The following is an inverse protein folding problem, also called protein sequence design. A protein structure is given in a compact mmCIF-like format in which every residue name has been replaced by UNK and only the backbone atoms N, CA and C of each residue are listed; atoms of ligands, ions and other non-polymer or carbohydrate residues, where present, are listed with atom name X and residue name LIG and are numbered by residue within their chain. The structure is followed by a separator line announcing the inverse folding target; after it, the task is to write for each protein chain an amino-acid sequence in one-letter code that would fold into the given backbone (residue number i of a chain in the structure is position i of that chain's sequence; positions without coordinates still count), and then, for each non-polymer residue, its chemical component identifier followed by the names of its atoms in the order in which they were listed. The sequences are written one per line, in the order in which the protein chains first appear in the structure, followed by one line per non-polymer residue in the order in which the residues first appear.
data_IF_028218503566
#
_entry.id   IF_028218503566
#
_cell.length_a   1.000
_cell.length_b   1.000
_cell.length_c   1.000
_cell.angle_alpha   90.00
_cell.angle_beta   90.00
_cell.angle_gamma   90.00
#
_symmetry.space_group_name_H-M   'P 1'
#
loop_
_entity.id
_entity.type
_entity.pdbx_description
1 polymer ?
#
# COMPACT_ATOMS: atom_id res chain seq x y z
N UNK A 1 -17.00 38.09 -14.42
CA UNK A 1 -16.11 37.68 -13.85
C UNK A 1 -16.15 35.96 -13.92
N UNK A 2 -15.71 35.18 -14.35
CA UNK A 2 -15.46 34.05 -14.44
C UNK A 2 -14.61 33.34 -13.27
N UNK A 3 -14.56 32.43 -11.96
CA UNK A 3 -13.61 32.16 -11.67
C UNK A 3 -12.39 31.36 -12.38
N UNK A 4 -11.57 31.58 -13.04
CA UNK A 4 -10.47 31.22 -13.51
C UNK A 4 -10.22 29.59 -12.74
N UNK A 5 -10.30 28.40 -13.03
CA UNK A 5 -10.21 27.05 -12.31
C UNK A 5 -8.71 26.71 -13.06
N UNK A 6 -7.87 27.09 -12.08
CA UNK A 6 -6.36 26.41 -12.47
C UNK A 6 -6.36 24.70 -12.58
N UNK A 7 -7.29 24.03 -13.16
CA UNK A 7 -6.80 22.77 -13.26
C UNK A 7 -5.29 22.45 -13.83
N UNK A 8 -4.67 22.47 -12.90
CA UNK A 8 -2.95 22.23 -12.64
C UNK A 8 -2.67 21.12 -12.20
N UNK A 9 -4.05 20.07 -11.06
CA UNK A 9 -3.50 19.42 -10.56
C UNK A 9 -2.60 18.33 -11.06
N UNK A 10 -1.24 18.31 -11.46
CA UNK A 10 -0.50 17.19 -11.81
C UNK A 10 -0.15 16.17 -10.51
N UNK A 11 -0.74 15.43 -10.98
CA UNK A 11 -0.45 13.85 -9.98
C UNK A 11 1.31 13.54 -9.56
N UNK A 12 1.74 14.23 -11.02
CA UNK A 12 3.36 13.87 -11.24
C UNK A 12 4.31 14.57 -10.32
N UNK A 13 4.04 15.48 -9.65
CA UNK A 13 4.76 16.76 -8.71
C UNK A 13 5.28 15.90 -7.43
N UNK A 14 4.24 14.98 -7.02
CA UNK A 14 4.91 14.56 -5.66
C UNK A 14 5.45 12.71 -5.76
N UNK A 15 5.35 12.34 -6.87
CA UNK A 15 6.08 11.08 -7.48
C UNK A 15 8.00 11.35 -7.44
N UNK A 16 8.22 12.57 -7.85
CA UNK A 16 10.24 12.95 -7.78
C UNK A 16 10.57 12.75 -6.42
N UNK A 17 9.48 13.51 -5.23
CA UNK A 17 10.44 13.70 -3.91
C UNK A 17 10.24 12.42 -3.23
N UNK A 18 11.02 12.12 -2.04
CA UNK A 18 11.56 10.96 -1.36
C UNK A 18 10.20 10.46 -0.77
N UNK A 19 9.26 11.16 -0.07
CA UNK A 19 7.95 10.22 0.37
C UNK A 19 7.46 9.60 -0.71
N UNK A 20 6.95 10.13 -1.95
CA UNK A 20 6.75 9.77 -2.96
C UNK A 20 6.97 8.55 -3.20
N UNK A 21 8.21 8.42 -3.64
CA UNK A 21 9.22 7.22 -4.21
C UNK A 21 9.45 6.02 -3.63
N UNK A 22 8.79 6.26 -2.29
CA UNK A 22 9.15 5.06 -1.01
C UNK A 22 7.92 5.00 -0.98
N UNK A 23 6.82 5.54 -0.56
CA UNK A 23 5.62 5.00 -1.25
C UNK A 23 5.66 4.17 -2.22
N UNK A 24 5.95 4.79 -3.82
CA UNK A 24 5.55 3.69 -4.95
C UNK A 24 6.76 2.49 -4.91
N UNK A 25 7.61 2.42 -4.60
CA UNK A 25 8.58 1.26 -3.84
C UNK A 25 7.55 0.45 -3.42
N UNK A 26 6.73 0.69 -2.14
CA UNK A 26 6.88 -0.25 -1.43
C UNK A 26 5.26 -0.44 -1.38
N UNK A 27 5.11 0.02 -2.78
CA UNK A 27 3.17 -0.77 -3.73
C UNK A 27 4.01 -1.49 -4.23
N UNK A 28 4.57 -1.42 -4.90
CA UNK A 28 5.15 -2.09 -6.17
C UNK A 28 6.08 -3.58 -5.22
N UNK A 29 6.83 -4.16 -4.41
CA UNK A 29 6.77 -4.63 -3.37
C UNK A 29 5.32 -5.44 -2.82
N UNK A 30 4.64 -4.85 -2.32
CA UNK A 30 3.06 -5.12 -1.84
C UNK A 30 2.52 -5.70 -3.11
N UNK A 31 2.38 -5.84 -4.10
CA UNK A 31 1.67 -5.93 -4.96
C UNK A 31 2.32 -7.43 -5.59
N UNK A 32 3.52 -7.26 -5.77
CA UNK A 32 4.77 -8.67 -6.28
C UNK A 32 4.23 -9.46 -5.14
N UNK A 33 4.46 -9.54 -3.84
CA UNK A 33 4.19 -9.66 -2.97
C UNK A 33 2.79 -10.69 -2.72
N UNK A 34 1.42 -10.18 -3.07
CA UNK A 34 0.51 -10.32 -3.38
C UNK A 34 0.28 -11.63 -4.36
N UNK A 35 1.05 -11.27 -5.22
CA UNK A 35 0.66 -12.21 -6.37
C UNK A 35 1.69 -13.58 -6.14
N UNK A 36 2.98 -12.97 -5.32
CA UNK A 36 3.65 -14.50 -5.53
C UNK A 36 2.39 -15.39 -4.51
N UNK A 37 2.04 -14.87 -3.63
CA UNK A 37 1.04 -15.33 -2.20
C UNK A 37 -0.07 -15.72 -3.19
N UNK A 38 -0.91 -15.46 -4.19
CA UNK A 38 -1.60 -15.88 -5.25
C UNK A 38 -0.95 -17.38 -5.59
N UNK A 39 -0.05 -17.36 -6.40
CA UNK A 39 0.81 -18.48 -7.34
C UNK A 39 0.84 -19.38 -6.37
N UNK A 40 1.40 -19.35 -5.07
CA UNK A 40 1.79 -20.24 -3.98
C UNK A 40 0.36 -21.11 -3.83
N UNK A 41 -0.60 -20.76 -3.45
CA UNK A 41 -1.95 -21.04 -3.35
C UNK A 41 -2.52 -21.44 -4.45
N UNK A 42 -2.38 -21.11 -5.43
CA UNK A 42 -2.95 -21.60 -6.60
C UNK A 42 -2.30 -23.08 -7.14
N UNK A 43 -0.77 -23.06 -6.90
CA UNK A 43 0.23 -24.30 -7.26
C UNK A 43 0.09 -25.19 -6.00
N UNK A 44 -0.62 -25.11 -4.63
CA UNK A 44 -0.29 -25.27 -3.39
C UNK A 44 -0.52 -27.00 -3.66
N UNK A 45 -0.35 -27.58 -4.48
CA UNK A 45 -0.45 -28.97 -4.10
C UNK A 45 0.76 -29.70 -3.35
N UNK A 46 0.46 -30.19 -1.89
CA UNK A 46 1.56 -30.74 -1.11
C UNK A 46 1.49 -29.21 0.21
N UNK A 47 1.09 -28.40 0.21
CA UNK A 47 1.48 -27.32 1.43
C UNK A 47 0.73 -27.30 2.20
N UNK A 48 1.60 -27.37 3.82
CA UNK A 48 0.63 -28.13 4.85
C UNK A 48 -0.27 -27.31 5.44
N UNK A 49 -0.97 -27.92 5.84
CA UNK A 49 -2.62 -27.29 5.65
C UNK A 49 -2.69 -25.89 6.92
N UNK A 50 -1.47 -25.68 7.92
CA UNK A 50 -1.30 -24.75 8.23
C UNK A 50 -0.53 -23.21 8.18
N UNK A 51 0.06 -23.83 7.13
CA UNK A 51 0.44 -23.10 5.92
C UNK A 51 -0.02 -22.70 5.17
N UNK A 52 -1.27 -23.06 4.38
CA UNK A 52 -2.42 -22.85 3.56
C UNK A 52 -3.36 -21.86 4.63
N UNK A 53 -3.61 -22.22 5.53
CA UNK A 53 -4.26 -21.14 6.37
C UNK A 53 -3.48 -19.67 6.44
N UNK A 54 -2.29 -19.66 6.67
CA UNK A 54 -1.64 -18.30 6.94
C UNK A 54 -1.29 -17.38 6.27
N UNK A 55 -1.04 -18.52 4.84
CA UNK A 55 -0.88 -17.65 3.38
C UNK A 55 -2.28 -17.11 2.91
N UNK A 56 -3.30 -17.31 2.95
CA UNK A 56 -5.14 -17.00 2.87
C UNK A 56 -5.29 -16.10 4.30
N UNK A 57 -5.17 -16.32 5.33
CA UNK A 57 -5.12 -15.07 6.27
C UNK A 57 -4.20 -13.85 6.04
N UNK A 58 -3.15 -14.34 5.28
CA UNK A 58 -1.98 -12.92 4.96
C UNK A 58 -2.93 -12.18 3.33
N UNK A 59 -3.16 -13.08 2.61
CA UNK A 59 -3.92 -12.32 1.40
C UNK A 59 -4.66 -11.59 1.71
N UNK A 60 -5.60 -12.45 2.66
CA UNK A 60 -6.84 -11.42 3.02
C UNK A 60 -6.74 -9.86 3.15
N UNK A 61 -5.64 -10.09 4.60
CA UNK A 61 -5.47 -9.27 5.45
C UNK A 61 -4.62 -7.62 4.14
N UNK A 62 -3.82 -8.35 3.06
CA UNK A 62 -2.97 -7.74 1.96
C UNK A 62 -4.53 -6.50 1.40
N UNK A 63 -5.36 -7.36 0.54
CA UNK A 63 -6.67 -6.90 0.05
C UNK A 63 -7.29 -6.21 0.81
N UNK A 64 -7.68 -6.45 2.16
CA UNK A 64 -8.13 -4.87 3.32
C UNK A 64 -7.02 -4.37 3.33
N UNK A 65 -6.11 -4.36 3.22
CA UNK A 65 -5.20 -3.24 3.75
C UNK A 65 -5.55 -2.37 2.36
N UNK A 66 -5.18 -2.61 1.07
CA UNK A 66 -5.30 -2.15 0.21
C UNK A 66 -6.59 -1.49 -0.29
N UNK A 67 -7.84 -2.04 0.23
CA UNK A 67 -9.17 -1.29 -0.09
C UNK A 67 -9.02 -0.17 1.49
N UNK A 68 -8.59 -0.62 2.35
CA UNK A 68 -8.41 0.53 3.05
C UNK A 68 -7.31 1.72 2.51
N UNK A 69 -6.70 1.77 2.17
CA UNK A 69 -5.37 2.54 1.57
C UNK A 69 -6.11 3.45 0.85
N UNK A 70 -6.47 2.80 -0.57
CA UNK A 70 -7.75 3.51 -1.65
C UNK A 70 -9.07 4.06 -0.90
N UNK A 71 -9.37 3.64 0.08
CA UNK A 71 -10.19 4.56 0.22
C UNK A 71 -10.35 5.41 1.24
N UNK A 72 -9.09 5.49 1.68
CA UNK A 72 -8.54 6.86 2.28
C UNK A 72 -8.35 8.13 1.27
N UNK A 73 -9.09 8.61 1.32
CA UNK A 73 -9.20 9.74 0.44
C UNK A 73 -8.11 10.82 1.27
N UNK A 74 -6.89 11.05 0.72
CA UNK A 74 -5.95 12.28 0.96
C UNK A 74 -7.27 13.38 1.11
N UNK A 75 -7.26 13.91 2.22
CA UNK A 75 -7.90 15.24 3.03
C UNK A 75 -7.87 16.39 1.80
N UNK A 76 -8.36 16.07 0.85
CA UNK A 76 -8.58 17.48 0.02
C UNK A 76 -8.93 18.48 0.16
N UNK A 77 -8.22 19.05 1.31
CA UNK A 77 -8.31 20.58 0.95
C UNK A 77 -9.62 21.15 1.25
N UNK A 78 -10.71 20.55 1.90
CA UNK A 78 -12.17 20.92 1.96
C UNK A 78 -12.15 21.49 3.35
N UNK A 79 -11.54 22.80 2.79
CA UNK A 79 -11.48 24.31 3.88
C UNK A 79 -10.78 25.36 4.08
N UNK A 80 -10.69 26.45 3.10
CA UNK A 80 -10.31 27.89 3.66
C UNK A 80 -9.34 27.66 4.97
N UNK A 81 -8.11 27.43 4.88
CA UNK A 81 -6.79 28.40 5.63
C UNK A 81 -6.05 29.20 4.85
N UNK A 82 -6.28 30.17 5.22
CA UNK A 82 -5.70 31.39 5.15
C UNK A 82 -4.81 30.92 6.66
N UNK A 83 -3.61 30.43 6.95
CA UNK A 83 -2.82 30.23 8.42
C UNK A 83 -2.71 29.42 8.53
N UNK A 84 -3.14 28.01 8.16
CA UNK A 84 -3.03 26.71 9.25
C UNK A 84 -2.22 25.67 8.48
N UNK A 85 -1.34 24.74 9.60
CA UNK A 85 -0.52 23.75 9.10
C UNK A 85 -1.32 22.43 8.18
N UNK A 86 -0.29 22.58 7.07
CA UNK A 86 -0.21 22.00 5.81
C UNK A 86 -0.53 20.36 6.44
N UNK A 87 -1.62 19.80 5.42
CA UNK A 87 -1.94 17.87 6.22
C UNK A 87 -0.81 17.54 5.54
N UNK A 88 0.07 17.58 6.68
CA UNK A 88 1.53 16.44 6.10
C UNK A 88 1.50 15.25 6.56
N UNK A 89 1.34 13.96 6.21
CA UNK A 89 1.73 12.71 6.38
C UNK A 89 1.22 11.50 5.72
N UNK A 90 0.16 12.06 4.95
CA UNK A 90 -0.62 10.85 3.98
C UNK A 90 0.30 9.85 3.45
N UNK A 91 1.41 10.58 2.75
CA UNK A 91 2.08 9.21 1.93
C UNK A 91 3.07 8.86 2.98
N UNK A 92 3.66 9.51 4.05
CA UNK A 92 4.33 8.63 5.11
C UNK A 92 4.16 7.74 6.00
N UNK A 93 2.70 8.09 6.12
CA UNK A 93 1.31 7.31 6.95
C UNK A 93 1.22 5.79 5.84
N UNK A 94 0.90 6.04 4.31
CA UNK A 94 0.56 4.17 3.85
C UNK A 94 1.54 4.00 3.44
N UNK A 95 2.67 4.44 3.25
CA UNK A 95 4.35 4.03 3.10
C UNK A 95 4.56 2.97 4.26
N UNK A 96 3.97 3.25 5.88
CA UNK A 96 4.23 2.71 6.76
C UNK A 96 3.76 1.62 6.94
N UNK A 97 2.41 1.58 6.39
CA UNK A 97 1.41 0.54 6.62
C UNK A 97 1.81 -0.47 5.51
N UNK A 98 2.23 -0.11 4.31
CA UNK A 98 2.69 -0.94 3.15
C UNK A 98 4.47 -1.66 3.38
N UNK A 99 4.70 -0.87 4.40
CA UNK A 99 6.19 -1.57 4.76
C UNK A 99 5.65 -2.93 5.81
N UNK A 100 5.03 -2.26 6.46
CA UNK A 100 4.57 -3.35 7.76
C UNK A 100 4.06 -4.63 6.55
N UNK A 101 3.26 -4.17 6.22
CA UNK A 101 2.67 -5.69 5.27
C UNK A 101 3.58 -6.47 4.57
N UNK A 102 4.77 -5.75 3.96
CA UNK A 102 5.31 -6.38 2.90
C UNK A 102 6.64 -7.15 4.25
N UNK A 103 6.81 -6.64 4.87
CA UNK A 103 7.53 -7.48 6.32
C UNK A 103 7.15 -8.44 6.47
N UNK A 104 5.51 -8.73 6.66
CA UNK A 104 4.86 -10.02 7.45
C UNK A 104 4.83 -10.78 6.33
N UNK A 105 4.79 -10.17 5.18
CA UNK A 105 4.16 -11.40 4.25
C UNK A 105 6.08 -11.67 3.71
N UNK A 106 7.19 -11.34 3.85
CA UNK A 106 8.39 -11.70 3.05
C UNK A 106 8.96 -12.78 4.23
N UNK A 107 8.52 -12.12 5.98
CA UNK A 107 8.83 -13.42 6.87
C UNK A 107 7.78 -14.43 6.69
N UNK A 108 6.68 -14.70 6.23
CA UNK A 108 5.98 -15.81 5.94
C UNK A 108 6.39 -16.36 4.68
N UNK A 109 6.68 -15.99 3.91
CA UNK A 109 7.48 -16.33 2.65
C UNK A 109 9.01 -17.23 2.95
N UNK A 110 9.60 -16.47 3.90
CA UNK A 110 10.97 -17.04 4.31
C UNK A 110 10.64 -17.61 5.31
N UNK A 111 9.88 -18.26 6.24
CA UNK A 111 9.82 -19.23 7.09
C UNK A 111 9.19 -20.55 6.32
N UNK A 112 8.80 -20.42 5.28
CA UNK A 112 8.19 -21.40 4.28
C UNK A 112 9.13 -22.47 3.19
N UNK A 113 10.31 -21.35 3.30
CA UNK A 113 11.30 -22.20 2.27
C UNK A 113 12.65 -22.81 3.40
N UNK A 114 12.56 -22.80 4.52
CA UNK A 114 13.14 -23.44 5.94
C UNK A 114 12.45 -24.44 6.53
N UNK A 115 11.41 -24.36 5.66
CA UNK A 115 10.34 -25.74 6.77
C UNK A 115 10.55 -27.05 5.79
#
# INVERSE_FOLDING_TARGET
MTPSINTNFSPALFLNEEPGRSWQTELERFNHNYYLLETILDLSVGLPSHLTTQYLTCQEQMRHTLEQLLTELEPTTASHRVNGPKPVGFLPRHTTVLQHMNQQVTRLLGATHQA
#
